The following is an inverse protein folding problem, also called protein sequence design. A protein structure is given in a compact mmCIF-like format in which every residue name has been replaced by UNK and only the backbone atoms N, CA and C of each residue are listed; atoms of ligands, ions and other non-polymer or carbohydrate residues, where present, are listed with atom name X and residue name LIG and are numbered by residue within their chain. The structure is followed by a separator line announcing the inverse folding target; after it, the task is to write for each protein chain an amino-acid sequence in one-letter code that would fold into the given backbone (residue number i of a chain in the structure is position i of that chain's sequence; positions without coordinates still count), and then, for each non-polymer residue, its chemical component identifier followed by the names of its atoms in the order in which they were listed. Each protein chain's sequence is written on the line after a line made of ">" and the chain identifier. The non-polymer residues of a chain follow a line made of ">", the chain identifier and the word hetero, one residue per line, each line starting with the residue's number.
data_IF_907276846175
#
_entry.id   IF_907276846175
#
_cell.length_a   1.000
_cell.length_b   1.000
_cell.length_c   1.000
_cell.angle_alpha   90.00
_cell.angle_beta   90.00
_cell.angle_gamma   90.00
#
_symmetry.space_group_name_H-M   'P 1'
#
loop_
_entity.id
_entity.type
_entity.pdbx_description
1 polymer ?
#
# COMPACT_ATOMS: atom_id res chain seq x y z
N UNK A 1 -21.65 49.25 -34.58
CA UNK A 1 -21.76 49.86 -33.24
C UNK A 1 -22.15 48.64 -32.15
N UNK A 2 -21.40 48.52 -31.83
CA UNK A 2 -21.44 47.41 -30.35
C UNK A 2 -21.62 47.72 -29.10
N UNK A 3 -22.37 47.43 -28.49
CA UNK A 3 -22.48 47.59 -27.13
C UNK A 3 -22.91 46.02 -26.36
N UNK A 4 -22.09 45.88 -25.09
CA UNK A 4 -21.95 45.15 -24.34
C UNK A 4 -22.94 44.93 -23.38
N UNK A 5 -23.87 44.24 -23.04
CA UNK A 5 -25.01 44.09 -21.82
C UNK A 5 -24.22 43.50 -20.55
N UNK A 6 -23.53 43.91 -19.44
CA UNK A 6 -24.04 43.14 -18.05
C UNK A 6 -24.34 43.98 -16.83
N UNK A 7 -25.41 42.97 -16.76
CA UNK A 7 -25.89 43.35 -15.19
C UNK A 7 -25.17 43.53 -13.88
N UNK A 8 -25.48 44.81 -13.42
CA UNK A 8 -25.03 44.51 -11.96
C UNK A 8 -23.59 45.48 -11.77
N UNK A 9 -23.09 46.89 -11.92
CA UNK A 9 -22.22 47.44 -10.92
C UNK A 9 -22.76 49.08 -11.14
N UNK A 10 -22.60 50.01 -10.17
CA UNK A 10 -23.29 51.36 -10.50
C UNK A 10 -21.69 52.15 -10.81
N UNK A 11 -21.50 52.43 -11.90
CA UNK A 11 -19.77 52.85 -12.41
C UNK A 11 -20.35 53.16 -13.71
N UNK A 12 -19.24 54.77 -13.59
CA UNK A 12 -20.30 55.65 -14.90
C UNK A 12 -19.70 54.70 -16.04
N UNK A 13 -20.38 55.64 -16.84
CA UNK A 13 -20.66 54.62 -18.28
C UNK A 13 -19.68 55.22 -19.27
N UNK A 14 -18.76 54.50 -19.95
CA UNK A 14 -17.83 54.91 -20.95
C UNK A 14 -18.03 54.37 -22.26
N UNK A 15 -18.40 55.23 -22.97
CA UNK A 15 -19.12 54.69 -24.43
C UNK A 15 -18.09 54.57 -25.23
N UNK A 16 -17.35 53.57 -25.77
CA UNK A 16 -16.48 53.51 -27.08
C UNK A 16 -16.63 53.25 -28.32
N UNK A 17 -16.64 53.79 -29.15
CA UNK A 17 -17.03 53.84 -30.77
C UNK A 17 -15.93 53.51 -31.36
N UNK A 18 -15.75 52.28 -32.32
CA UNK A 18 -14.30 52.12 -33.44
C UNK A 18 -15.29 52.74 -34.37
N UNK A 19 -14.76 53.41 -35.06
CA UNK A 19 -15.13 54.08 -36.40
C UNK A 19 -13.71 53.68 -37.70
N UNK A 20 -14.11 52.85 -38.53
CA UNK A 20 -13.29 51.62 -39.28
C UNK A 20 -12.61 51.97 -40.14
N UNK A 21 -13.48 52.93 -40.91
CA UNK A 21 -13.14 53.63 -42.51
C UNK A 21 -11.94 55.33 -42.20
N UNK A 22 -11.73 55.38 -40.66
CA UNK A 22 -10.50 56.18 -40.49
C UNK A 22 -8.82 55.99 -40.95
N UNK A 23 -8.66 54.83 -40.91
CA UNK A 23 -7.37 54.24 -41.53
C UNK A 23 -7.16 52.71 -41.55
N UNK A 24 -6.36 52.02 -42.12
CA UNK A 24 -6.45 51.09 -42.56
C UNK A 24 -5.88 49.88 -41.12
N UNK A 25 -5.36 50.77 -39.75
CA UNK A 25 -5.16 50.00 -38.73
C UNK A 25 -6.60 49.90 -37.95
N UNK A 26 -7.56 50.93 -38.01
CA UNK A 26 -8.86 50.40 -37.53
C UNK A 26 -9.56 49.71 -38.49
N UNK A 27 -9.30 49.51 -39.77
CA UNK A 27 -10.03 48.33 -40.81
C UNK A 27 -9.15 46.94 -40.35
N UNK A 28 -8.11 46.83 -40.18
CA UNK A 28 -7.42 45.92 -39.77
C UNK A 28 -7.97 45.14 -37.90
N UNK A 29 -8.33 46.46 -37.05
CA UNK A 29 -9.37 45.84 -35.95
C UNK A 29 -10.36 45.09 -36.25
N UNK A 30 -11.40 45.26 -37.18
CA UNK A 30 -12.23 44.31 -37.48
C UNK A 30 -12.27 42.91 -37.60
N UNK A 31 -11.38 42.88 -38.20
CA UNK A 31 -11.18 41.19 -38.44
C UNK A 31 -10.29 40.60 -37.25
N UNK A 32 -9.80 41.45 -36.15
CA UNK A 32 -9.08 41.18 -34.96
C UNK A 32 -10.60 40.80 -33.84
N UNK A 33 -11.16 41.61 -34.14
CA UNK A 33 -12.36 41.83 -33.19
C UNK A 33 -13.40 40.93 -33.39
N UNK A 34 -12.97 39.89 -34.89
CA UNK A 34 -14.58 38.96 -35.50
C UNK A 34 -15.48 39.48 -36.11
N UNK A 35 -15.66 40.66 -36.41
CA UNK A 35 -16.45 41.94 -36.81
C UNK A 35 -17.06 41.54 -38.75
N UNK A 36 -17.90 40.52 -38.76
CA UNK A 36 -18.09 40.46 -40.03
C UNK A 36 -19.45 41.48 -40.87
N UNK A 37 -19.80 42.84 -39.83
CA UNK A 37 -20.80 43.68 -40.59
C UNK A 37 -21.68 44.16 -39.39
N UNK A 38 -22.36 45.02 -39.74
CA UNK A 38 -23.29 45.95 -38.74
C UNK A 38 -25.03 45.67 -38.92
N UNK A 39 -25.22 45.40 -37.75
CA UNK A 39 -24.67 45.24 -36.26
C UNK A 39 -24.32 43.80 -36.33
N UNK A 40 -23.39 43.54 -35.42
CA UNK A 40 -23.11 42.16 -35.17
C UNK A 40 -23.35 42.31 -33.76
N UNK A 41 -23.95 41.10 -33.38
CA UNK A 41 -24.61 40.86 -32.01
C UNK A 41 -23.76 39.17 -31.85
N UNK A 42 -22.92 39.35 -30.55
CA UNK A 42 -22.71 38.38 -30.04
C UNK A 42 -23.06 37.73 -29.30
N UNK A 43 -23.55 36.14 -28.49
CA UNK A 43 -24.33 35.50 -27.80
C UNK A 43 -22.89 34.43 -26.78
N UNK A 44 -23.23 34.23 -25.58
CA UNK A 44 -22.77 33.20 -25.05
C UNK A 44 -20.93 33.43 -25.13
N UNK A 45 -20.31 34.85 -25.00
CA UNK A 45 -18.93 34.78 -25.14
C UNK A 45 -18.25 34.57 -26.24
N UNK A 46 -19.52 34.67 -28.03
CA UNK A 46 -19.61 34.43 -29.42
C UNK A 46 -19.63 33.16 -29.68
N UNK A 47 -20.34 32.47 -28.81
CA UNK A 47 -20.25 30.68 -29.29
C UNK A 47 -21.49 31.10 -30.56
N UNK A 48 -21.76 32.02 -30.57
CA UNK A 48 -22.90 32.50 -31.52
C UNK A 48 -22.91 34.04 -31.90
N UNK A 49 -22.72 34.00 -33.12
CA UNK A 49 -22.95 35.39 -33.24
C UNK A 49 -24.42 35.68 -34.63
N UNK A 50 -25.05 37.02 -34.50
CA UNK A 50 -25.92 37.54 -35.59
C UNK A 50 -25.24 38.78 -36.36
N UNK A 51 -24.85 38.47 -37.74
CA UNK A 51 -24.49 39.95 -38.28
C UNK A 51 -25.18 40.46 -39.07
N UNK A 52 -25.53 41.78 -38.92
CA UNK A 52 -26.92 42.37 -39.54
C UNK A 52 -28.17 42.91 -38.93
N UNK A 53 -28.61 44.00 -39.61
CA UNK A 53 -29.96 44.53 -38.62
C UNK A 53 -30.81 43.88 -39.19
N UNK A 54 -31.34 42.28 -38.18
CA UNK A 54 -32.26 41.68 -37.69
C UNK A 54 -33.05 42.29 -37.17
N UNK A 55 -34.80 42.82 -37.33
CA UNK A 55 -35.77 43.13 -36.36
C UNK A 55 -36.31 42.35 -35.77
N UNK A 56 -36.71 40.88 -36.56
CA UNK A 56 -37.72 40.10 -35.80
C UNK A 56 -36.73 39.47 -34.62
N UNK A 57 -37.30 39.46 -33.11
CA UNK A 57 -37.44 39.06 -32.31
C UNK A 57 -36.62 37.80 -31.98
N UNK A 58 -37.25 36.62 -33.03
CA UNK A 58 -37.21 35.23 -32.98
C UNK A 58 -35.98 34.89 -33.76
N UNK A 59 -35.15 35.39 -34.20
CA UNK A 59 -33.92 35.75 -34.85
C UNK A 59 -32.74 35.38 -33.41
N UNK A 60 -33.38 36.62 -32.64
CA UNK A 60 -32.06 36.31 -31.25
C UNK A 60 -32.78 35.27 -30.38
N UNK A 61 -33.84 34.98 -30.77
CA UNK A 61 -34.26 33.84 -29.38
C UNK A 61 -33.60 32.76 -29.68
N UNK A 62 -33.30 32.45 -31.20
CA UNK A 62 -33.07 31.32 -31.91
C UNK A 62 -31.44 31.00 -31.33
N UNK A 63 -31.13 32.04 -31.34
CA UNK A 63 -29.34 32.13 -31.26
C UNK A 63 -29.18 32.04 -29.23
N UNK A 64 -30.02 32.42 -28.63
CA UNK A 64 -30.46 32.72 -26.89
C UNK A 64 -30.34 30.75 -26.90
N UNK A 65 -31.51 29.97 -27.51
CA UNK A 65 -31.91 28.80 -27.62
C UNK A 65 -30.73 28.06 -27.51
N UNK A 66 -30.36 27.98 -29.10
CA UNK A 66 -29.10 27.44 -29.03
C UNK A 66 -27.79 27.29 -28.33
N UNK A 67 -27.47 28.66 -27.62
CA UNK A 67 -26.87 29.00 -26.51
C UNK A 67 -26.76 27.75 -25.19
N UNK A 68 -28.31 28.08 -24.68
CA UNK A 68 -28.64 27.06 -23.99
C UNK A 68 -29.23 25.69 -24.27
N UNK A 69 -28.94 25.11 -25.30
CA UNK A 69 -29.13 23.68 -25.72
C UNK A 69 -27.75 23.56 -26.14
N UNK A 70 -26.51 24.06 -25.93
CA UNK A 70 -24.69 23.84 -25.57
C UNK A 70 -25.20 22.54 -24.42
N UNK A 71 -25.01 21.09 -24.72
CA UNK A 71 -24.62 20.36 -24.15
C UNK A 71 -23.05 20.88 -23.33
N UNK A 72 -23.32 21.29 -22.08
CA UNK A 72 -22.58 21.20 -21.43
C UNK A 72 -22.42 20.33 -20.68
N UNK A 73 -20.72 19.72 -20.98
CA UNK A 73 -20.51 18.41 -20.87
C UNK A 73 -20.60 18.40 -19.05
N UNK A 74 -22.28 17.47 -19.32
CA UNK A 74 -22.92 17.33 -17.80
C UNK A 74 -22.11 16.01 -16.99
N UNK A 75 -21.08 16.80 -16.17
CA UNK A 75 -20.72 15.85 -14.82
C UNK A 75 -20.74 17.26 -13.85
N UNK A 76 -21.21 17.52 -12.92
CA UNK A 76 -21.47 18.62 -11.84
C UNK A 76 -20.11 18.70 -11.73
N UNK A 77 -18.99 20.23 -11.45
CA UNK A 77 -18.42 20.37 -10.72
C UNK A 77 -17.88 19.63 -9.79
N UNK A 78 -17.28 18.48 -9.42
CA UNK A 78 -17.05 17.96 -7.81
C UNK A 78 -15.61 18.77 -7.38
N UNK A 79 -16.02 19.52 -6.20
CA UNK A 79 -14.85 20.27 -5.32
C UNK A 79 -15.02 19.19 -4.16
N UNK A 80 -13.74 18.68 -3.84
CA UNK A 80 -13.35 17.70 -2.94
C UNK A 80 -12.73 18.88 -2.15
N UNK A 81 -12.52 18.24 -0.68
CA UNK A 81 -12.17 19.27 0.24
C UNK A 81 -11.52 18.16 1.52
N UNK A 82 -10.03 18.13 1.10
CA UNK A 82 -9.62 17.04 2.91
C UNK A 82 -8.98 17.63 3.70
N UNK A 83 -8.94 17.66 4.50
CA UNK A 83 -8.50 18.15 6.13
C UNK A 83 -7.15 16.72 6.63
N UNK A 84 -6.71 17.05 7.19
CA UNK A 84 -5.75 15.94 7.55
C UNK A 84 -4.86 17.32 8.84
N UNK A 85 -4.87 16.26 10.07
CA UNK A 85 -4.28 16.79 10.97
C UNK A 85 -2.95 15.68 11.41
N UNK A 86 -1.69 16.71 10.99
CA UNK A 86 -0.25 16.24 11.04
C UNK A 86 0.61 15.95 12.02
N UNK A 87 -0.56 16.29 13.22
CA UNK A 87 0.23 16.22 14.61
C UNK A 87 1.10 14.90 15.34
N UNK A 88 2.30 15.98 15.91
CA UNK A 88 3.61 14.98 16.66
C UNK A 88 4.25 15.84 17.30
N UNK A 89 4.49 16.89 16.85
CA UNK A 89 5.53 17.93 17.61
C UNK A 89 5.00 19.37 17.94
N UNK A 90 5.77 19.64 18.51
CA UNK A 90 5.30 21.21 18.94
C UNK A 90 4.89 22.85 18.00
N UNK A 91 4.92 22.25 16.42
CA UNK A 91 4.85 22.89 15.35
C UNK A 91 3.23 21.56 14.88
N UNK A 92 2.11 22.03 15.67
CA UNK A 92 0.41 21.66 14.93
C UNK A 92 0.29 21.83 13.74
N UNK A 93 0.94 21.03 12.71
CA UNK A 93 0.79 21.05 11.07
C UNK A 93 -0.74 20.96 10.84
N UNK A 94 -1.29 21.05 9.68
CA UNK A 94 -2.96 20.63 9.18
C UNK A 94 -2.76 20.90 7.56
N UNK A 95 -2.63 19.66 7.11
CA UNK A 95 -2.97 19.90 5.46
C UNK A 95 -3.87 19.72 5.24
N UNK A 96 -4.37 20.29 3.78
CA UNK A 96 -5.80 21.46 3.07
C UNK A 96 -5.48 20.70 1.79
N UNK A 97 -6.18 20.10 1.52
CA UNK A 97 -6.32 19.96 -0.03
C UNK A 97 -7.82 19.97 -0.52
N UNK A 98 -7.54 21.28 -1.49
CA UNK A 98 -8.95 21.39 -2.52
C UNK A 98 -8.22 20.86 -3.99
N UNK A 99 -9.59 19.80 -4.67
CA UNK A 99 -9.68 19.50 -5.77
C UNK A 99 -11.04 20.23 -6.47
N UNK A 100 -10.72 20.92 -7.61
CA UNK A 100 -12.16 20.85 -8.14
C UNK A 100 -11.83 20.37 -9.69
N UNK A 101 -12.80 19.69 -10.18
CA UNK A 101 -12.70 19.35 -11.48
C UNK A 101 -14.04 18.30 -12.08
N UNK A 102 -14.08 17.72 -13.18
CA UNK A 102 -15.27 17.10 -13.36
C UNK A 102 -15.11 15.48 -13.70
N UNK A 103 -15.41 14.40 -12.13
CA UNK A 103 -15.02 12.93 -12.45
C UNK A 103 -14.07 13.35 -10.91
N UNK A 104 -13.65 14.33 -10.28
CA UNK A 104 -12.80 13.79 -9.31
C UNK A 104 -13.28 13.00 -8.39
N UNK A 105 -13.17 11.81 -7.70
CA UNK A 105 -13.60 10.96 -6.63
C UNK A 105 -13.10 11.42 -5.46
N UNK A 106 -13.39 11.60 -4.02
CA UNK A 106 -12.77 11.91 -3.29
C UNK A 106 -11.75 11.08 -2.89
N UNK A 107 -10.37 11.64 -3.00
CA UNK A 107 -9.08 10.77 -2.57
C UNK A 107 -9.58 10.37 -1.67
N UNK A 108 -9.21 8.66 -1.88
CA UNK A 108 -9.87 7.76 -0.25
C UNK A 108 -8.44 6.94 -0.39
N UNK A 109 -7.97 6.94 0.75
CA UNK A 109 -7.12 6.08 1.64
C UNK A 109 -7.14 4.63 1.20
N UNK A 110 -5.88 4.11 0.97
CA UNK A 110 -5.77 2.48 0.57
C UNK A 110 -6.53 1.42 1.23
N UNK A 111 -7.01 0.55 1.12
CA UNK A 111 -7.51 -0.39 1.66
C UNK A 111 -6.69 -1.23 2.80
N UNK A 112 -7.08 -1.83 4.12
CA UNK A 112 -6.33 -2.15 5.00
C UNK A 112 -5.81 -3.60 4.10
N UNK A 113 -4.21 -3.66 4.38
CA UNK A 113 -3.39 -4.32 3.73
C UNK A 113 -3.64 -6.00 4.40
N UNK A 114 -4.11 -7.03 3.88
CA UNK A 114 -3.76 -8.50 4.61
C UNK A 114 -2.63 -9.44 4.23
N UNK A 115 -2.11 -10.06 5.22
CA UNK A 115 -0.77 -10.85 4.58
C UNK A 115 -1.96 -12.08 4.54
N UNK A 116 -1.66 -12.44 3.34
CA UNK A 116 -1.91 -13.99 2.02
C UNK A 116 -1.33 -14.99 2.39
N UNK A 117 0.24 -14.69 3.07
CA UNK A 117 0.72 -16.03 2.85
C UNK A 117 2.49 -15.80 3.57
N UNK A 118 2.89 -17.06 4.40
CA UNK A 118 3.99 -16.76 4.86
C UNK A 118 3.80 -18.36 5.77
N UNK A 119 5.25 -18.63 6.65
CA UNK A 119 5.50 -19.44 7.40
C UNK A 119 4.40 -19.31 8.58
N UNK A 120 4.42 -20.72 9.37
CA UNK A 120 3.81 -20.05 10.99
C UNK A 120 4.87 -20.60 11.62
N UNK A 121 5.70 -21.85 11.41
CA UNK A 121 6.87 -22.05 12.45
C UNK A 121 8.25 -21.94 11.09
N UNK A 122 9.51 -21.87 11.92
CA UNK A 122 10.65 -21.35 11.33
C UNK A 122 11.90 -21.93 12.20
N UNK A 123 12.64 -21.87 11.89
CA UNK A 123 14.23 -21.96 12.57
C UNK A 123 15.01 -20.71 12.42
N UNK A 124 15.85 -20.41 13.87
CA UNK A 124 16.93 -19.19 14.15
C UNK A 124 17.14 -19.02 12.06
N UNK A 125 18.07 -18.00 12.38
CA UNK A 125 18.83 -17.57 11.44
C UNK A 125 18.59 -17.55 9.76
N UNK A 126 17.14 -18.61 9.21
CA UNK A 126 16.77 -18.59 7.85
C UNK A 126 15.30 -17.31 7.62
N UNK A 127 15.88 -17.13 6.52
CA UNK A 127 15.06 -16.22 5.74
C UNK A 127 13.66 -16.79 5.53
N UNK A 128 12.67 -15.98 5.87
CA UNK A 128 11.10 -16.42 5.65
C UNK A 128 10.58 -15.16 4.52
N UNK A 129 9.74 -15.52 3.84
CA UNK A 129 8.95 -14.44 2.69
C UNK A 129 7.70 -14.68 3.51
N UNK A 130 7.32 -13.03 3.17
CA UNK A 130 5.52 -13.30 3.41
C UNK A 130 5.21 -12.40 2.38
N UNK A 131 3.92 -12.62 1.98
CA UNK A 131 2.95 -11.92 1.00
C UNK A 131 2.03 -11.14 1.51
N UNK A 132 1.71 -10.20 0.84
CA UNK A 132 0.32 -9.38 1.47
C UNK A 132 0.00 -8.20 0.15
N UNK A 133 -1.35 -7.91 -0.10
CA UNK A 133 -2.12 -7.54 -0.81
C UNK A 133 -2.95 -6.45 -0.32
N UNK A 134 -3.03 -5.24 -1.06
CA UNK A 134 -4.42 -4.13 -0.84
C UNK A 134 -4.66 -3.49 -1.96
N UNK A 135 -5.66 -2.43 -1.91
CA UNK A 135 -5.63 -1.57 -3.22
C UNK A 135 -6.41 -0.55 -2.77
N UNK A 136 -5.64 0.96 -3.74
CA UNK A 136 -6.30 1.80 -3.45
C UNK A 136 -7.72 1.97 -4.43
N UNK A 137 -8.74 2.77 -4.07
CA UNK A 137 -9.98 2.82 -5.30
C UNK A 137 -9.52 3.71 -6.26
N UNK A 138 -8.55 4.83 -6.44
CA UNK A 138 -8.20 5.84 -7.19
C UNK A 138 -7.48 4.90 -7.86
N UNK A 139 -7.21 4.03 -7.53
CA UNK A 139 -5.38 3.21 -8.15
C UNK A 139 -4.23 3.67 -8.04
N UNK A 140 -3.68 4.30 -6.99
CA UNK A 140 -2.54 5.28 -6.54
C UNK A 140 -1.85 3.53 -6.59
N UNK A 141 -0.84 4.38 -6.91
CA UNK A 141 0.76 3.08 -6.28
C UNK A 141 0.47 3.24 -4.87
N UNK A 142 1.21 2.10 -4.41
CA UNK A 142 1.45 2.08 -2.69
C UNK A 142 3.05 1.88 -2.30
N UNK A 143 3.02 2.31 -1.07
CA UNK A 143 4.51 1.50 -0.14
C UNK A 143 3.59 0.79 0.95
N UNK A 144 4.28 0.10 0.82
CA UNK A 144 4.13 -1.16 2.67
C UNK A 144 4.89 -0.82 3.45
N UNK A 145 4.97 -0.83 5.06
CA UNK A 145 5.91 -0.72 6.02
C UNK A 145 5.28 -2.48 6.92
N UNK A 146 6.48 -3.13 6.72
CA UNK A 146 6.22 -3.92 7.92
C UNK A 146 7.09 -4.27 9.72
N UNK A 147 6.43 -4.91 10.43
CA UNK A 147 6.77 -5.02 11.45
C UNK A 147 6.81 -6.33 11.77
N UNK A 148 8.57 -6.64 11.92
CA UNK A 148 8.85 -8.06 12.22
C UNK A 148 8.36 -8.38 13.55
N UNK A 149 8.71 -7.27 14.74
CA UNK A 149 8.44 -7.56 16.41
C UNK A 149 8.99 -6.54 16.74
N UNK A 150 8.39 -6.14 18.18
CA UNK A 150 8.57 -5.27 18.91
C UNK A 150 9.71 -4.64 18.62
N UNK A 151 9.95 -3.18 18.27
CA UNK A 151 11.05 -2.14 18.06
C UNK A 151 11.49 -2.68 16.75
N UNK A 152 11.17 -3.86 15.51
CA UNK A 152 11.89 -4.19 14.83
C UNK A 152 11.08 -3.78 13.29
N UNK A 153 10.96 -2.60 12.66
CA UNK A 153 10.01 -2.29 11.54
C UNK A 153 10.58 -1.46 10.72
N UNK A 154 10.80 -2.09 9.24
CA UNK A 154 11.23 -1.93 7.88
C UNK A 154 10.91 -0.22 7.66
N UNK A 155 11.60 -0.30 6.71
CA UNK A 155 11.33 1.25 6.08
C UNK A 155 10.09 0.66 5.16
N UNK A 156 9.40 1.84 4.44
CA UNK A 156 8.50 1.68 3.55
C UNK A 156 9.16 1.55 2.18
N UNK A 157 8.44 0.67 1.86
CA UNK A 157 9.38 -0.09 0.68
C UNK A 157 7.84 -0.26 -0.93
N UNK A 158 8.29 0.34 -1.72
CA UNK A 158 7.38 0.60 -2.94
C UNK A 158 7.84 1.23 -4.12
N UNK A 159 7.32 1.69 -4.73
CA UNK A 159 5.83 2.17 -5.11
C UNK A 159 5.39 0.60 -5.74
N UNK A 160 4.70 0.32 -5.80
CA UNK A 160 3.46 -1.05 -5.97
C UNK A 160 2.36 -0.35 -6.31
N UNK A 161 1.82 -1.23 -7.56
CA UNK A 161 1.18 -1.11 -8.56
C UNK A 161 0.02 -1.52 -7.24
N UNK A 162 -1.75 -0.60 -7.43
CA UNK A 162 -2.84 -1.11 -6.27
C UNK A 162 -2.96 -2.38 -6.87
N UNK A 163 -3.38 -3.15 -5.66
CA UNK A 163 -3.95 -4.76 -6.22
C UNK A 163 -2.68 -5.24 -6.36
N UNK A 164 -1.74 -5.51 -7.03
CA UNK A 164 -0.59 -6.23 -6.98
C UNK A 164 -0.43 -6.77 -5.59
N UNK A 165 0.54 -7.75 -5.93
CA UNK A 165 0.78 -8.58 -4.92
C UNK A 165 2.37 -7.85 -4.17
N UNK A 166 2.70 -7.85 -2.88
CA UNK A 166 3.77 -7.35 -2.43
C UNK A 166 5.30 -8.53 -1.83
N UNK A 167 5.72 -8.96 -1.95
CA UNK A 167 6.21 -9.50 -1.16
C UNK A 167 8.02 -9.23 -0.12
N UNK A 168 7.85 -9.47 1.13
CA UNK A 168 9.30 -9.14 1.64
C UNK A 168 9.59 -10.50 2.91
N UNK A 169 10.67 -10.31 2.71
CA UNK A 169 11.74 -12.01 3.39
C UNK A 169 11.90 -11.02 4.89
N UNK A 170 12.24 -11.77 5.70
CA UNK A 170 12.92 -11.28 7.15
C UNK A 170 13.51 -13.19 7.94
N UNK A 171 14.19 -12.56 8.69
CA UNK A 171 14.60 -13.63 9.47
C UNK A 171 14.58 -13.13 10.47
N UNK A 172 14.80 -14.17 11.90
CA UNK A 172 14.93 -13.68 13.49
C UNK A 172 15.76 -14.49 13.94
N UNK A 173 16.83 -14.08 14.66
CA UNK A 173 18.28 -14.67 14.92
C UNK A 173 17.80 -15.42 16.89
N UNK A 174 17.28 -15.48 17.35
CA UNK A 174 16.40 -15.65 18.16
C UNK A 174 14.90 -16.42 18.58
N UNK A 175 14.94 -17.39 19.10
CA UNK A 175 13.75 -18.34 19.42
C UNK A 175 12.65 -17.27 19.70
N UNK A 176 11.25 -17.73 19.53
CA UNK A 176 10.32 -16.76 20.19
C UNK A 176 9.12 -17.09 19.14
N UNK A 177 7.59 -16.71 19.56
CA UNK A 177 6.87 -16.43 18.52
C UNK A 177 6.52 -14.64 18.38
N UNK A 178 6.45 -14.34 17.09
CA UNK A 178 6.38 -12.90 16.69
C UNK A 178 5.34 -12.72 16.16
N UNK A 179 4.83 -11.90 16.18
CA UNK A 179 3.34 -11.38 15.46
C UNK A 179 3.56 -9.75 14.17
N UNK A 180 3.61 -10.99 12.94
CA UNK A 180 4.08 -9.71 11.79
C UNK A 180 3.18 -9.03 11.48
N UNK A 181 2.84 -7.68 11.01
CA UNK A 181 2.00 -6.68 10.77
C UNK A 181 2.66 -5.97 9.85
N UNK A 182 1.54 -5.66 8.84
CA UNK A 182 1.81 -4.73 7.58
C UNK A 182 0.83 -3.35 7.56
N UNK A 183 1.27 -2.55 6.68
CA UNK A 183 0.34 -1.25 6.84
C UNK A 183 1.00 -0.99 4.98
N UNK A 184 -0.34 0.19 4.55
CA UNK A 184 0.53 0.63 3.20
C UNK A 184 0.34 2.17 3.32
N UNK A 185 0.56 2.57 2.83
CA UNK A 185 0.58 4.18 2.07
C UNK A 185 0.22 4.31 0.84
N UNK A 186 -0.09 5.75 0.33
CA UNK A 186 -0.36 5.70 -0.92
C UNK A 186 0.72 6.95 -1.47
N UNK A 187 0.43 7.43 -3.13
CA UNK A 187 1.34 8.42 -3.18
C UNK A 187 0.74 10.01 -2.75
N UNK A 188 -0.67 9.88 -2.29
CA UNK A 188 -0.71 11.00 -1.50
C UNK A 188 -0.41 10.97 0.32
N UNK A 189 -0.30 10.35 0.71
CA UNK A 189 0.77 10.21 2.06
C UNK A 189 -0.69 9.14 3.24
N UNK A 190 -1.65 8.93 2.46
CA UNK A 190 -2.58 8.17 3.48
C UNK A 190 -2.21 6.87 3.94
N UNK A 191 -2.33 6.85 5.51
CA UNK A 191 -1.77 5.57 5.98
C UNK A 191 -2.79 5.41 6.44
N UNK A 192 -3.09 3.53 6.32
CA UNK A 192 -3.70 2.39 7.03
C UNK A 192 -3.05 2.07 8.03
N UNK A 193 -4.34 1.45 9.16
CA UNK A 193 -3.99 0.74 10.07
C UNK A 193 -3.26 -0.43 9.85
N UNK A 194 -2.72 -0.80 11.02
CA UNK A 194 -1.72 -2.07 10.60
C UNK A 194 -3.28 -3.46 10.22
N UNK A 195 -2.02 -4.36 9.46
CA UNK A 195 -3.22 -5.39 9.20
C UNK A 195 -3.17 -6.07 10.65
N UNK A 196 -4.24 -7.50 10.55
CA UNK A 196 -4.22 -8.20 11.46
C UNK A 196 -2.69 -9.01 11.77
N UNK A 197 -2.68 -9.03 13.03
CA UNK A 197 -1.53 -10.61 12.91
C UNK A 197 -0.96 -11.41 12.65
N UNK A 198 0.52 -11.57 11.80
CA UNK A 198 0.60 -12.95 11.55
C UNK A 198 1.68 -13.55 12.15
N UNK A 199 1.17 -14.52 12.98
CA UNK A 199 1.98 -15.10 13.56
C UNK A 199 2.84 -16.30 13.21
N UNK A 200 4.39 -16.19 13.34
CA UNK A 200 5.50 -16.85 12.97
C UNK A 200 5.98 -17.37 14.95
N UNK A 201 6.19 -18.75 15.31
CA UNK A 201 7.01 -19.10 16.04
C UNK A 201 8.60 -19.95 15.36
N UNK A 202 9.37 -18.99 15.46
CA UNK A 202 10.84 -19.46 15.66
C UNK A 202 11.45 -20.07 16.93
N UNK A 203 11.89 -21.63 16.05
CA UNK A 203 12.23 -23.01 17.59
C UNK A 203 13.40 -23.57 16.59
N UNK A 204 14.30 -24.04 17.96
CA UNK A 204 15.32 -24.63 16.97
C UNK A 204 15.00 -26.28 17.11
N UNK A 205 13.55 -26.75 17.30
CA UNK A 205 13.23 -27.50 16.91
C UNK A 205 12.00 -27.68 15.65
N UNK A 206 12.43 -28.45 14.63
CA UNK A 206 11.63 -28.26 13.12
C UNK A 206 11.29 -29.91 12.90
N UNK A 207 10.01 -30.02 12.46
CA UNK A 207 10.23 -31.12 11.81
C UNK A 207 9.95 -32.69 13.03
N UNK A 208 10.83 -33.51 13.07
CA UNK A 208 10.88 -33.86 14.35
C UNK A 208 12.23 -34.31 15.00
N UNK A 209 12.37 -34.91 16.47
CA UNK A 209 13.11 -34.94 17.14
C UNK A 209 14.58 -35.90 16.50
N UNK A 210 15.46 -35.50 17.54
CA UNK A 210 16.99 -36.14 16.53
C UNK A 210 17.95 -35.63 15.66
N UNK A 211 17.57 -34.12 15.22
CA UNK A 211 18.66 -33.58 14.57
C UNK A 211 19.83 -32.48 15.60
N UNK A 212 19.87 -33.29 16.58
CA UNK A 212 21.42 -32.84 17.70
C UNK A 212 22.20 -32.08 17.23
N UNK A 213 23.12 -32.34 16.17
CA UNK A 213 23.65 -31.67 15.84
C UNK A 213 23.69 -30.04 14.76
N UNK A 214 22.35 -30.45 14.55
CA UNK A 214 21.62 -28.96 13.97
C UNK A 214 22.15 -28.89 12.39
N UNK A 215 22.76 -30.08 11.95
CA UNK A 215 23.02 -30.10 10.46
C UNK A 215 21.95 -29.33 9.73
N UNK A 216 22.43 -28.74 8.37
CA UNK A 216 21.97 -28.37 7.67
C UNK A 216 20.78 -29.29 6.81
N UNK A 217 21.38 -30.49 6.77
CA UNK A 217 20.34 -31.70 6.24
C UNK A 217 19.31 -32.11 7.19
N UNK A 218 19.30 -32.15 8.63
CA UNK A 218 18.15 -32.26 9.15
C UNK A 218 17.96 -33.34 8.99
N UNK A 219 18.40 -34.42 9.05
CA UNK A 219 18.81 -35.71 8.79
C UNK A 219 19.44 -36.50 10.08
N UNK A 220 18.36 -37.17 11.34
CA UNK A 220 18.67 -37.99 11.96
C UNK A 220 20.14 -38.95 11.34
N UNK A 221 21.40 -38.72 11.74
CA UNK A 221 22.07 -39.66 11.76
C UNK A 221 23.26 -39.83 12.50
N UNK A 222 24.72 -40.59 12.32
CA UNK A 222 25.68 -41.17 12.90
C UNK A 222 26.09 -39.81 13.90
N UNK A 223 26.19 -38.42 13.22
CA UNK A 223 26.57 -36.95 14.18
C UNK A 223 26.01 -36.47 14.78
N UNK A 224 24.84 -36.93 14.91
CA UNK A 224 24.05 -36.91 16.15
C UNK A 224 23.74 -37.89 17.16
N UNK A 225 24.06 -39.17 17.10
CA UNK A 225 24.83 -39.91 18.18
C UNK A 225 25.85 -39.79 18.50
N UNK A 226 26.93 -39.68 17.70
CA UNK A 226 27.98 -38.98 18.26
C UNK A 226 28.02 -38.00 19.28
N UNK A 227 27.45 -36.95 18.90
CA UNK A 227 26.88 -35.57 19.90
C UNK A 227 26.22 -35.75 21.56
N UNK A 228 25.30 -36.86 20.80
CA UNK A 228 24.44 -37.59 22.49
C UNK A 228 25.05 -38.17 23.00
N UNK A 229 26.24 -39.02 23.06
CA UNK A 229 27.35 -39.99 23.44
C UNK A 229 28.41 -39.23 23.75
N UNK A 230 28.46 -37.96 23.22
CA UNK A 230 29.88 -37.15 23.59
C UNK A 230 29.38 -36.93 25.05
N UNK A 231 28.20 -36.11 24.80
CA UNK A 231 27.28 -35.31 25.93
C UNK A 231 26.81 -36.26 27.07
N UNK A 232 26.76 -37.17 27.12
CA UNK A 232 26.10 -38.40 27.89
C UNK A 232 27.19 -38.75 28.33
N UNK A 233 28.44 -39.41 27.88
CA UNK A 233 29.44 -39.89 29.16
C UNK A 233 30.66 -39.65 28.50
N UNK A 234 31.14 -38.76 27.59
CA UNK A 234 32.77 -38.51 27.74
C UNK A 234 32.69 -36.99 27.81
N UNK A 235 32.03 -36.08 27.59
CA UNK A 235 32.28 -34.62 28.09
C UNK A 235 30.62 -34.06 28.43
N UNK A 236 30.23 -34.53 29.59
CA UNK A 236 28.64 -34.05 30.47
C UNK A 236 28.72 -32.10 30.67
N UNK A 237 29.57 -31.67 29.97
CA UNK A 237 29.64 -30.21 30.42
C UNK A 237 29.34 -29.89 28.95
N UNK A 238 29.21 -30.33 27.70
CA UNK A 238 28.74 -30.04 26.17
C UNK A 238 27.51 -29.39 26.42
N UNK A 239 27.47 -27.87 25.52
CA UNK A 239 26.15 -27.30 25.95
C UNK A 239 25.84 -27.81 24.93
N UNK A 240 24.48 -28.36 24.44
CA UNK A 240 23.61 -28.87 22.93
C UNK A 240 23.24 -27.73 22.66
N UNK A 241 23.30 -27.31 21.32
CA UNK A 241 22.87 -26.19 20.58
C UNK A 241 20.88 -26.34 20.90
N UNK A 242 20.17 -27.44 20.72
CA UNK A 242 18.32 -27.67 21.11
C UNK A 242 18.39 -28.53 21.82
N UNK A 243 18.06 -28.60 23.01
CA UNK A 243 17.52 -29.44 23.94
C UNK A 243 16.54 -29.99 23.14
N UNK A 244 15.20 -29.45 22.70
CA UNK A 244 14.19 -30.14 22.04
C UNK A 244 14.13 -31.12 21.65
N UNK A 245 15.17 -30.84 20.83
CA UNK A 245 16.36 -32.36 19.31
C UNK A 245 16.52 -33.62 19.90
N UNK A 246 17.42 -32.95 21.27
CA UNK A 246 17.89 -34.07 21.88
C UNK A 246 17.04 -34.77 23.25
N UNK A 247 15.93 -34.02 23.77
CA UNK A 247 14.67 -35.14 23.84
C UNK A 247 13.94 -35.64 23.05
N UNK A 248 14.48 -37.19 22.48
CA UNK A 248 13.77 -37.49 21.58
C UNK A 248 12.90 -38.26 21.74
N UNK A 249 12.50 -38.76 23.56
CA UNK A 249 11.31 -39.95 23.86
C UNK A 249 10.34 -38.89 24.61
N UNK A 250 10.84 -37.59 24.23
CA UNK A 250 9.53 -35.99 24.75
C UNK A 250 9.32 -36.47 26.21
N UNK A 251 10.27 -36.60 27.23
CA UNK A 251 10.39 -36.80 28.58
C UNK A 251 10.34 -35.57 29.25
N UNK A 252 10.57 -34.57 28.80
CA UNK A 252 10.86 -32.93 29.21
C UNK A 252 9.71 -31.65 28.48
N UNK A 253 9.37 -32.85 27.72
CA UNK A 253 8.69 -31.90 26.52
C UNK A 253 7.42 -30.88 27.08
N UNK A 254 6.91 -29.69 26.95
CA UNK A 254 7.49 -29.29 25.70
C UNK A 254 8.88 -28.32 25.81
N UNK A 255 9.17 -28.13 27.22
CA UNK A 255 10.56 -27.15 27.55
C UNK A 255 11.37 -28.23 28.39
N UNK A 256 12.29 -29.15 27.57
CA UNK A 256 13.32 -30.24 28.27
C UNK A 256 14.85 -29.82 28.96
N UNK A 257 14.82 -29.90 30.16
CA UNK A 257 15.91 -29.51 30.40
C UNK A 257 17.32 -30.50 30.38
N UNK A 258 18.44 -30.67 30.80
CA UNK A 258 19.31 -31.49 30.61
C UNK A 258 19.43 -32.46 31.45
N UNK A 259 18.26 -33.05 32.56
CA UNK A 259 18.00 -33.71 33.23
C UNK A 259 17.10 -34.91 32.19
N UNK A 260 16.55 -34.56 31.42
CA UNK A 260 15.53 -35.42 30.33
C UNK A 260 16.31 -35.87 29.06
N UNK A 261 17.66 -35.35 29.08
CA UNK A 261 18.29 -35.97 27.78
C UNK A 261 18.97 -37.01 28.38
N UNK A 262 18.71 -38.31 28.33
CA UNK A 262 19.36 -39.58 28.89
C UNK A 262 19.63 -40.65 28.12
N UNK A 263 19.96 -41.80 29.33
CA UNK A 263 19.82 -43.01 28.00
C UNK A 263 18.67 -43.57 26.99
N UNK A 264 17.86 -43.10 27.59
CA UNK A 264 16.42 -43.75 27.08
C UNK A 264 16.08 -42.81 25.52
N UNK A 265 16.65 -41.51 25.56
CA UNK A 265 16.76 -40.54 24.47
C UNK A 265 18.00 -41.42 23.18
N UNK A 266 19.29 -41.59 23.99
CA UNK A 266 20.08 -42.64 23.28
C UNK A 266 19.51 -43.89 22.63
N UNK A 267 18.85 -44.47 23.45
CA UNK A 267 18.17 -45.96 22.80
C UNK A 267 17.19 -45.92 21.70
N UNK A 268 16.46 -44.82 22.19
CA UNK A 268 15.88 -44.24 20.57
C UNK A 268 16.04 -43.76 19.69
N UNK A 269 17.27 -43.16 19.49
CA UNK A 269 18.14 -42.33 18.20
C UNK A 269 18.53 -43.77 18.07
N UNK A 270 19.74 -44.98 18.77
CA UNK A 270 20.24 -46.10 18.02
C UNK A 270 18.86 -47.09 17.68
N UNK A 271 18.04 -46.61 18.01
CA UNK A 271 17.03 -47.76 17.80
C UNK A 271 16.39 -47.31 16.29
N UNK A 272 16.34 -45.89 16.02
CA UNK A 272 15.80 -45.25 15.01
C UNK A 272 17.34 -45.56 13.80
N UNK A 273 18.61 -45.87 14.08
CA UNK A 273 19.48 -45.40 12.89
C UNK A 273 20.05 -46.68 12.94
N UNK A 274 20.02 -48.08 13.61
CA UNK A 274 20.61 -49.56 13.84
C UNK A 274 19.81 -50.22 13.77
N UNK A 275 18.79 -50.63 14.75
CA UNK A 275 17.47 -51.62 14.72
C UNK A 275 16.11 -51.68 13.71
N UNK A 276 15.64 -50.39 13.89
CA UNK A 276 14.69 -50.08 13.11
C UNK A 276 14.29 -48.89 12.02
N UNK A 277 15.57 -48.84 10.66
CA UNK A 277 15.72 -47.66 9.97
C UNK A 277 14.16 -46.91 10.00
N UNK A 278 12.84 -47.88 9.78
CA UNK A 278 11.83 -47.33 9.65
C UNK A 278 10.90 -46.63 10.11
N UNK A 279 11.43 -46.71 12.17
CA UNK A 279 10.87 -46.29 12.90
C UNK A 279 10.75 -45.04 12.49
N UNK A 280 9.29 -44.03 13.16
CA UNK A 280 9.51 -42.64 12.91
C UNK A 280 9.63 -41.97 14.32
N UNK A 281 10.42 -40.98 14.27
CA UNK A 281 10.62 -40.12 15.24
C UNK A 281 10.05 -39.10 15.94
N UNK A 282 9.54 -39.07 17.19
CA UNK A 282 8.51 -38.22 17.40
C UNK A 282 8.82 -36.43 16.52
N UNK A 283 7.35 -36.18 16.66
CA UNK A 283 7.44 -34.82 16.03
C UNK A 283 7.77 -33.63 17.21
N UNK A 284 8.25 -32.51 16.83
CA UNK A 284 8.91 -31.58 18.02
C UNK A 284 7.66 -30.95 18.38
N UNK A 285 7.58 -31.07 19.78
CA UNK A 285 6.92 -29.97 20.37
C UNK A 285 6.32 -28.69 20.41
N UNK A 286 5.76 -28.18 20.05
CA UNK A 286 5.46 -26.59 19.64
C UNK A 286 3.85 -25.63 20.49
#
# INVERSE_FOLDING_TARGET
>A
MYSIWGHSFPGKWDYVTLVDDVNAYAEARLNELGIGGFPTTFFDAGYRELVGGYTAESEYTSRMDQCGARGVVTGDLQMLMAVDWLGGKADEELSITIGIGNGISPQSGPGQPTILSGETLGKPDWYYIFETVTSDPEANDLEYQWIWAEGDTSEWVGPVPSGEMHSKSHRWDDQGTYDIKVRAKDTWGEITEYSMPWSITIDCCHGTVGNIDLDSGDLTDGADLSVLIDRLFINITTELPCLKQADINLSGAPEPDYVDIDGADLSELINKLFIDPEAQLPVCPY
#
